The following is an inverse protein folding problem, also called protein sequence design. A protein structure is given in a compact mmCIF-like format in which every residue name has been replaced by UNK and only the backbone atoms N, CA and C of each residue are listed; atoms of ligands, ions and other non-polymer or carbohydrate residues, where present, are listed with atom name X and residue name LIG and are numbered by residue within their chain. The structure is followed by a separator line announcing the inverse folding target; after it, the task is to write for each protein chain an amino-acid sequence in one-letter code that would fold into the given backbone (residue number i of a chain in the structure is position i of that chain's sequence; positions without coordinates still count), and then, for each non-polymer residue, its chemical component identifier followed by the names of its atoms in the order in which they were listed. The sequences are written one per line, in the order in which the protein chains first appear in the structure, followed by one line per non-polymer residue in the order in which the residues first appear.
data_IF_129281178782
#
_entry.id   IF_129281178782
#
_cell.length_a   1.000
_cell.length_b   1.000
_cell.length_c   1.000
_cell.angle_alpha   90.00
_cell.angle_beta   90.00
_cell.angle_gamma   90.00
#
_symmetry.space_group_name_H-M   'P 1'
#
loop_
_entity.id
_entity.type
_entity.pdbx_description
1 polymer ?
#
# COMPACT_ATOMS: atom_id res chain seq x y z
N UNK A 1 76.21 -26.38 -22.90
CA UNK A 1 74.80 -26.61 -23.03
C UNK A 1 74.12 -25.57 -22.57
N UNK A 2 72.83 -25.24 -23.03
CA UNK A 2 72.36 -24.11 -22.87
C UNK A 2 70.73 -24.71 -22.57
N UNK A 3 70.41 -23.96 -21.62
CA UNK A 3 68.32 -24.34 -21.66
C UNK A 3 68.61 -22.99 -20.86
N UNK A 4 67.32 -22.35 -21.84
CA UNK A 4 66.81 -21.09 -21.73
C UNK A 4 65.29 -21.42 -20.70
N UNK A 5 65.08 -20.87 -19.89
CA UNK A 5 63.64 -21.16 -19.03
C UNK A 5 62.84 -19.74 -19.41
N UNK A 6 61.82 -20.42 -20.18
CA UNK A 6 60.75 -19.46 -20.98
C UNK A 6 59.60 -19.06 -19.53
N UNK A 7 59.72 -18.09 -18.80
CA UNK A 7 58.24 -17.89 -17.48
C UNK A 7 57.40 -17.58 -18.31
N UNK A 8 56.18 -18.85 -18.58
CA UNK A 8 54.92 -18.58 -19.04
C UNK A 8 53.85 -18.11 -17.99
N UNK A 9 53.83 -16.75 -18.18
CA UNK A 9 52.71 -16.08 -17.44
C UNK A 9 51.31 -16.26 -17.78
N UNK A 10 51.16 -17.34 -17.88
CA UNK A 10 49.19 -17.88 -18.44
C UNK A 10 47.94 -17.06 -17.70
N UNK A 11 47.93 -15.44 -17.68
CA UNK A 11 46.56 -15.10 -16.86
C UNK A 11 45.68 -16.21 -17.00
N UNK A 12 44.82 -16.57 -16.01
CA UNK A 12 43.58 -17.02 -16.02
C UNK A 12 42.59 -15.94 -16.40
N UNK A 13 41.88 -16.70 -17.63
CA UNK A 13 40.70 -15.75 -18.36
C UNK A 13 39.66 -15.72 -16.88
N UNK A 14 39.15 -14.44 -16.71
CA UNK A 14 38.08 -14.04 -15.73
C UNK A 14 36.94 -14.44 -16.74
N UNK A 15 35.98 -15.35 -16.23
CA UNK A 15 34.72 -15.41 -16.41
C UNK A 15 34.11 -14.60 -17.73
N UNK A 16 34.11 -14.53 -18.72
CA UNK A 16 33.36 -13.28 -19.33
C UNK A 16 31.91 -13.18 -19.10
N UNK A 17 31.94 -11.80 -18.38
CA UNK A 17 30.69 -11.29 -17.84
C UNK A 17 29.84 -10.38 -18.47
N UNK A 18 29.15 -11.43 -19.71
CA UNK A 18 28.75 -11.00 -21.13
C UNK A 18 27.66 -12.03 -21.37
N UNK A 19 26.94 -12.29 -20.12
CA UNK A 19 25.81 -13.15 -20.60
C UNK A 19 24.64 -13.54 -19.20
N UNK A 20 24.77 -12.36 -18.79
CA UNK A 20 23.14 -12.21 -17.96
C UNK A 20 22.16 -11.79 -18.93
N UNK A 21 21.54 -13.10 -19.44
CA UNK A 21 20.18 -13.07 -19.67
C UNK A 21 19.20 -12.56 -19.11
N UNK A 22 18.76 -12.00 -20.33
CA UNK A 22 17.08 -10.63 -19.68
C UNK A 22 16.58 -12.11 -18.71
N UNK A 23 16.68 -11.74 -17.73
CA UNK A 23 16.57 -12.20 -16.75
C UNK A 23 15.13 -11.31 -16.91
N UNK A 24 13.78 -11.50 -17.28
CA UNK A 24 12.61 -10.70 -17.04
C UNK A 24 11.97 -11.04 -15.68
N UNK A 25 12.60 -10.01 -15.38
CA UNK A 25 12.70 -9.54 -13.74
C UNK A 25 10.60 -9.13 -13.74
N UNK A 26 10.07 -10.45 -13.63
CA UNK A 26 8.56 -10.38 -13.25
C UNK A 26 8.12 -9.66 -12.05
N UNK A 27 7.35 -8.51 -12.25
CA UNK A 27 7.12 -7.72 -10.95
C UNK A 27 6.24 -8.74 -10.13
N UNK A 28 6.32 -8.53 -9.06
CA UNK A 28 5.49 -9.16 -8.04
C UNK A 28 4.11 -8.60 -7.94
N UNK A 29 3.49 -10.05 -7.99
CA UNK A 29 2.00 -9.69 -8.66
C UNK A 29 1.08 -10.81 -7.56
N UNK A 30 -0.04 -10.71 -7.98
CA UNK A 30 -1.50 -9.99 -7.03
C UNK A 30 -1.23 -12.38 -6.99
N UNK A 31 -2.13 -12.77 -5.93
CA UNK A 31 -2.39 -14.46 -5.61
C UNK A 31 -2.74 -15.06 -7.49
N UNK A 32 -3.53 -14.25 -7.49
CA UNK A 32 -4.15 -13.97 -9.34
C UNK A 32 -3.45 -14.07 -10.68
N UNK A 33 -1.97 -13.68 -10.32
CA UNK A 33 -0.50 -13.12 -11.00
C UNK A 33 -1.64 -11.90 -12.38
N UNK A 34 -2.39 -10.94 -11.55
CA UNK A 34 -2.70 -9.60 -11.30
C UNK A 34 -1.59 -8.69 -10.83
N UNK A 35 -0.91 -7.76 -11.50
CA UNK A 35 -0.42 -6.11 -11.34
C UNK A 35 -1.33 -5.36 -10.54
N UNK A 36 -0.46 -4.63 -9.78
CA UNK A 36 -1.12 -3.20 -8.98
C UNK A 36 -2.47 -2.87 -9.56
N UNK A 37 -1.76 -2.42 -10.71
CA UNK A 37 -2.77 -1.59 -11.70
C UNK A 37 -4.32 -2.52 -11.62
N UNK A 38 -4.40 -3.91 -11.77
CA UNK A 38 -5.38 -4.51 -12.31
C UNK A 38 -6.11 -5.09 -11.19
N UNK A 39 -4.90 -5.28 -9.77
CA UNK A 39 -5.59 -5.10 -8.86
C UNK A 39 -6.68 -3.81 -8.15
N UNK A 40 -6.36 -2.82 -7.83
CA UNK A 40 -7.14 -1.58 -7.63
C UNK A 40 -8.27 -1.62 -8.53
N UNK A 41 -7.95 -1.31 -9.72
CA UNK A 41 -9.20 -1.73 -10.99
C UNK A 41 -10.09 -2.58 -10.51
N UNK A 42 -9.57 -4.00 -10.10
CA UNK A 42 -10.89 -4.74 -9.48
C UNK A 42 -11.41 -4.46 -7.98
N UNK A 43 -10.99 -4.15 -7.07
CA UNK A 43 -10.99 -3.17 -6.10
C UNK A 43 -11.68 -2.39 -5.68
N UNK A 44 -11.63 -1.74 -6.82
CA UNK A 44 -12.39 -0.15 -7.41
C UNK A 44 -13.76 -0.19 -8.41
N UNK A 45 -13.84 -1.04 -8.48
CA UNK A 45 -14.73 -1.33 -9.74
C UNK A 45 -14.31 -0.55 -11.24
N UNK A 46 -13.32 -0.81 -11.64
CA UNK A 46 -12.91 -0.43 -12.80
C UNK A 46 -12.48 1.40 -13.51
N UNK A 47 -12.76 1.89 -12.19
CA UNK A 47 -12.12 3.66 -12.48
C UNK A 47 -11.21 4.02 -12.35
N UNK A 48 -9.85 3.26 -12.23
CA UNK A 48 -8.13 3.85 -11.90
C UNK A 48 -7.90 3.65 -13.46
N UNK A 49 -7.36 5.25 -13.23
CA UNK A 49 -6.45 5.82 -14.05
C UNK A 49 -4.90 5.49 -13.99
N UNK A 50 -3.86 5.49 -14.41
CA UNK A 50 -2.45 4.90 -14.50
C UNK A 50 -2.30 6.42 -14.06
N UNK A 51 -2.72 7.28 -14.20
CA UNK A 51 -2.73 8.70 -13.41
C UNK A 51 -2.76 8.81 -11.90
N UNK A 52 -3.69 8.43 -11.54
CA UNK A 52 -4.07 8.03 -10.23
C UNK A 52 -2.89 7.27 -9.43
N UNK A 53 -2.63 6.46 -9.86
CA UNK A 53 -2.02 5.78 -9.57
C UNK A 53 0.07 6.03 -9.60
N UNK A 54 0.22 6.70 -10.43
CA UNK A 54 1.67 7.83 -10.36
C UNK A 54 1.46 8.90 -9.17
N UNK A 55 0.30 9.34 -9.20
CA UNK A 55 -0.21 10.50 -8.24
C UNK A 55 -0.08 9.94 -7.06
N UNK A 56 -0.69 9.14 -6.85
CA UNK A 56 -0.72 8.15 -5.12
C UNK A 56 0.83 7.79 -4.81
N UNK A 57 1.67 7.26 -5.74
CA UNK A 57 2.64 7.00 -5.74
C UNK A 57 3.57 8.24 -5.27
N UNK A 58 3.71 9.20 -5.63
CA UNK A 58 4.07 10.76 -5.56
C UNK A 58 5.30 10.59 -6.30
N UNK A 59 5.06 9.52 -7.49
CA UNK A 59 6.13 9.55 -9.26
C UNK A 59 6.01 10.36 -9.96
N UNK A 60 6.86 10.85 -11.25
CA UNK A 60 6.27 11.18 -12.64
C UNK A 60 6.04 9.63 -12.99
N UNK A 61 5.03 9.71 -14.48
CA UNK A 61 4.62 9.08 -15.44
C UNK A 61 5.85 8.10 -15.29
N UNK A 62 7.13 8.88 -16.32
CA UNK A 62 8.19 8.04 -16.53
C UNK A 62 9.03 7.10 -15.67
N UNK A 63 8.81 7.31 -14.33
CA UNK A 63 9.49 6.82 -12.97
C UNK A 63 8.68 5.68 -13.09
N UNK A 64 7.44 5.77 -13.27
CA UNK A 64 5.88 4.65 -12.78
C UNK A 64 6.41 3.73 -13.96
N UNK A 65 6.23 4.16 -15.16
CA UNK A 65 6.31 3.33 -16.41
C UNK A 65 8.23 2.49 -16.37
N UNK A 66 8.60 2.65 -15.51
CA UNK A 66 10.11 2.35 -15.47
C UNK A 66 9.93 1.43 -14.58
N UNK A 67 9.06 1.88 -12.94
CA UNK A 67 8.95 0.30 -12.03
C UNK A 67 8.21 -0.19 -11.86
N UNK A 68 7.26 -0.48 -12.96
CA UNK A 68 6.14 -1.46 -12.67
C UNK A 68 6.85 -2.59 -13.67
N UNK A 69 7.90 -2.51 -14.11
CA UNK A 69 8.65 -3.67 -15.04
C UNK A 69 9.72 -4.49 -14.28
N UNK A 70 9.92 -3.67 -12.81
CA UNK A 70 11.18 -4.33 -11.97
C UNK A 70 10.46 -5.18 -11.08
N UNK A 71 11.38 -5.91 -10.58
CA UNK A 71 11.04 -6.95 -10.07
C UNK A 71 10.66 -7.05 -8.48
N UNK A 72 10.94 -6.08 -8.14
CA UNK A 72 10.88 -5.38 -6.61
C UNK A 72 9.67 -4.88 -6.51
N UNK A 73 8.95 -4.13 -7.63
CA UNK A 73 7.47 -3.84 -7.83
C UNK A 73 6.49 -4.74 -7.40
N UNK A 74 5.27 -4.41 -6.63
CA UNK A 74 5.49 -3.19 -6.22
C UNK A 74 5.94 -3.56 -4.74
N UNK A 75 6.48 -2.47 -3.69
CA UNK A 75 7.11 -2.76 -2.78
C UNK A 75 6.52 -2.21 -1.30
N UNK A 76 6.81 -2.33 -0.06
CA UNK A 76 5.52 -2.30 0.95
C UNK A 76 5.55 -0.85 1.40
N UNK A 77 6.05 0.35 1.20
CA UNK A 77 5.87 1.68 0.90
C UNK A 77 5.10 2.28 -0.31
N UNK A 78 5.73 1.67 -1.11
CA UNK A 78 4.54 2.45 -2.88
C UNK A 78 2.98 2.00 -2.38
N UNK A 79 2.69 0.54 -1.86
CA UNK A 79 1.12 0.19 -1.13
C UNK A 79 0.69 0.56 -0.25
N UNK A 80 2.13 1.33 0.71
CA UNK A 80 1.34 1.84 2.12
C UNK A 80 0.35 3.23 1.48
N UNK A 81 1.43 4.39 0.28
CA UNK A 81 0.93 5.54 -0.42
C UNK A 81 -0.53 5.07 -1.62
N UNK A 82 -0.06 4.10 -1.63
CA UNK A 82 -1.94 3.59 -2.63
C UNK A 82 -3.00 3.16 -1.36
N UNK A 83 -2.71 2.95 -0.49
CA UNK A 83 -3.66 2.37 0.70
C UNK A 83 -4.22 3.67 1.14
N UNK A 84 -3.14 4.62 1.26
CA UNK A 84 -3.42 5.76 2.43
C UNK A 84 -4.73 6.78 0.99
N UNK A 85 -3.68 6.82 -0.46
CA UNK A 85 -4.96 7.60 -0.96
C UNK A 85 -6.32 6.97 -1.74
N UNK A 86 -6.12 5.40 -2.12
CA UNK A 86 -7.53 5.00 -2.19
C UNK A 86 -8.33 4.64 -0.89
N UNK A 87 -7.78 4.78 0.26
CA UNK A 87 -8.52 4.12 1.07
C UNK A 87 -8.77 2.88 1.81
N UNK A 88 -7.90 2.20 0.98
CA UNK A 88 -7.37 0.78 1.33
C UNK A 88 -6.94 0.09 2.44
N UNK A 89 -7.02 -1.52 2.67
CA UNK A 89 -6.37 -1.75 3.73
C UNK A 89 -5.26 -1.95 3.39
N UNK A 90 -3.98 -1.24 4.32
CA UNK A 90 -2.47 -1.53 3.99
C UNK A 90 -1.98 -2.94 4.21
N UNK A 91 -2.33 -3.43 5.05
CA UNK A 91 -2.54 -5.13 5.63
C UNK A 91 -2.73 -6.10 4.45
N UNK A 92 -4.00 -5.66 4.05
CA UNK A 92 -4.86 -6.66 2.97
C UNK A 92 -4.00 -6.74 1.91
N UNK A 93 -3.67 -4.88 1.46
CA UNK A 93 -2.61 -4.92 0.20
C UNK A 93 -1.65 -5.96 0.40
N UNK A 94 -0.52 -6.12 1.20
CA UNK A 94 0.30 -6.29 1.83
C UNK A 94 0.45 -8.30 1.88
N UNK A 95 -0.67 -8.24 2.03
CA UNK A 95 -0.88 -10.07 2.00
C UNK A 95 -1.18 -10.81 0.55
N UNK A 96 -1.80 -9.87 -0.23
CA UNK A 96 -1.86 -9.77 -1.56
C UNK A 96 -1.30 -10.00 -2.61
N UNK A 97 0.15 -9.05 -2.58
CA UNK A 97 0.94 -9.50 -3.14
C UNK A 97 2.26 -10.23 -2.26
N UNK A 98 1.97 -11.06 -1.21
CA UNK A 98 2.82 -11.83 -0.43
C UNK A 98 3.89 -10.78 -0.03
N UNK A 99 4.02 -9.45 0.37
CA UNK A 99 4.60 -9.22 1.17
C UNK A 99 5.00 -9.24 2.35
N UNK A 100 3.74 -10.12 3.23
CA UNK A 100 2.89 -10.44 4.86
C UNK A 100 1.95 -11.18 4.24
N UNK A 101 2.10 -12.39 5.71
CA UNK A 101 1.48 -13.50 5.46
C UNK A 101 -0.19 -12.95 6.23
N UNK A 102 -1.10 -13.82 6.19
CA UNK A 102 -2.35 -13.55 7.06
C UNK A 102 -2.23 -13.93 8.89
N UNK A 103 -1.08 -14.95 8.61
CA UNK A 103 -0.63 -15.84 10.08
C UNK A 103 0.20 -14.70 11.02
N UNK A 104 1.32 -13.35 9.89
CA UNK A 104 1.95 -12.82 10.52
C UNK A 104 1.06 -11.45 10.84
N UNK A 105 -0.37 -10.98 10.05
CA UNK A 105 -0.78 -10.13 11.00
C UNK A 105 -1.51 -10.58 12.33
N UNK A 106 -1.91 -11.82 11.48
CA UNK A 106 -2.92 -12.74 13.03
C UNK A 106 -2.27 -12.53 14.67
N UNK A 107 -0.58 -12.98 13.86
CA UNK A 107 0.80 -13.11 15.45
C UNK A 107 1.20 -11.47 15.77
N UNK A 108 0.87 -10.59 14.86
CA UNK A 108 1.29 -9.62 15.10
C UNK A 108 -0.24 -8.52 16.38
N UNK A 109 -1.41 -8.94 16.12
CA UNK A 109 -2.22 -8.78 16.79
C UNK A 109 -2.37 -9.54 17.85
N UNK A 110 -2.16 -10.45 18.03
CA UNK A 110 -2.13 -11.29 18.89
C UNK A 110 -1.03 -10.99 20.18
N UNK A 111 0.16 -10.62 19.31
CA UNK A 111 1.39 -10.51 20.42
C UNK A 111 1.45 -8.52 20.82
N UNK A 112 0.29 -7.95 20.10
CA UNK A 112 0.49 -6.56 20.33
C UNK A 112 -0.25 -6.49 22.05
N UNK A 113 0.34 -5.83 22.59
CA UNK A 113 0.10 -5.33 24.16
C UNK A 113 -0.72 -4.00 23.63
N UNK A 114 -0.75 -3.69 22.74
CA UNK A 114 -1.88 -2.39 22.36
C UNK A 114 -2.99 -2.56 21.45
N UNK A 115 -3.02 -3.48 20.35
CA UNK A 115 -4.20 -4.04 20.17
C UNK A 115 -5.21 -4.78 21.66
N UNK A 116 -4.81 -5.06 22.74
CA UNK A 116 -5.51 -5.72 23.27
C UNK A 116 -5.72 -4.45 24.76
N UNK A 117 -5.09 -3.51 24.53
CA UNK A 117 -5.70 -2.12 25.10
C UNK A 117 -6.97 -1.56 24.21
N UNK A 118 -6.70 -1.30 22.83
CA UNK A 118 -7.93 -1.02 22.07
C UNK A 118 -8.99 -1.38 22.07
N UNK A 119 -9.11 -3.10 22.31
CA UNK A 119 -10.29 -4.29 22.79
C UNK A 119 -10.48 -3.83 23.92
N UNK A 120 -9.64 -3.72 24.84
CA UNK A 120 -10.50 -3.46 26.28
C UNK A 120 -11.37 -2.47 26.54
N UNK A 121 -10.36 -1.04 25.59
CA UNK A 121 -11.12 0.46 25.90
C UNK A 121 -12.61 0.48 25.05
N UNK A 122 -12.51 -0.47 24.13
CA UNK A 122 -14.10 -0.77 23.63
C UNK A 122 -15.01 -1.40 24.70
N UNK A 123 -14.66 -2.53 25.29
CA UNK A 123 -15.33 -3.36 26.34
C UNK A 123 -15.75 -2.64 27.51
N UNK A 124 -14.95 -1.36 27.89
CA UNK A 124 -14.78 -0.67 29.27
C UNK A 124 -15.45 0.42 28.99
N UNK A 125 -16.40 0.66 27.61
CA UNK A 125 -17.10 1.93 27.50
C UNK A 125 -18.53 1.46 28.74
N UNK A 126 -18.69 1.80 29.66
CA UNK A 126 -19.99 1.57 30.11
C UNK A 126 -20.88 2.46 29.58
N UNK A 127 -21.68 1.94 27.89
CA UNK A 127 -22.61 2.63 27.59
C UNK A 127 -24.02 3.28 28.19
N UNK A 128 -23.32 4.67 29.08
CA UNK A 128 -24.30 5.45 29.59
C UNK A 128 -24.95 5.77 28.18
N UNK A 129 -26.44 5.49 27.98
CA UNK A 129 -27.35 5.90 26.95
C UNK A 129 -27.22 7.52 26.76
N UNK A 130 -26.07 8.27 25.94
CA UNK A 130 -26.62 9.74 25.72
C UNK A 130 -27.36 9.72 24.42
N UNK A 131 -28.53 9.49 24.84
CA UNK A 131 -29.83 10.07 23.88
C UNK A 131 -29.76 11.55 23.42
N UNK A 132 -28.62 11.95 22.40
CA UNK A 132 -29.19 12.69 21.53
C UNK A 132 -28.95 13.05 20.29
N UNK A 133 -30.33 12.11 20.16
CA UNK A 133 -31.01 12.56 18.47
C UNK A 133 -31.13 14.35 18.85
N UNK A 134 -30.59 15.30 18.39
CA UNK A 134 -30.96 16.60 18.02
C UNK A 134 -32.06 16.74 17.82
N UNK A 135 -32.66 15.83 17.49
CA UNK A 135 -34.60 16.56 17.21
C UNK A 135 -34.76 18.02 16.24
N UNK A 136 -34.31 18.46 14.80
CA UNK A 136 -34.82 20.02 14.88
C UNK A 136 -35.58 20.18 15.16
N UNK A 137 -36.28 21.42 15.56
CA UNK A 137 -36.99 21.62 16.10
C UNK A 137 -38.87 21.90 15.40
N UNK A 138 -39.34 21.56 15.76
CA UNK A 138 -40.44 21.51 15.14
C UNK A 138 -40.79 23.27 14.40
N UNK A 139 -41.79 23.60 13.46
CA UNK A 139 -42.13 24.36 13.08
C UNK A 139 -42.89 25.87 13.99
N UNK A 140 -43.54 25.11 14.60
CA UNK A 140 -44.60 25.88 15.51
C UNK A 140 -43.69 26.07 17.12
N UNK A 141 -42.55 25.76 17.12
CA UNK A 141 -41.63 25.80 18.12
C UNK A 141 -40.54 27.73 17.75
N UNK A 142 -40.87 27.98 16.76
CA UNK A 142 -39.99 29.33 16.09
C UNK A 142 -41.12 30.64 16.66
N UNK A 143 -40.45 31.15 17.82
CA UNK A 143 -41.02 32.10 17.91
C UNK A 143 -40.83 33.07 16.59
N UNK A 144 -41.69 34.24 16.51
CA UNK A 144 -41.44 36.05 15.84
C UNK A 144 -40.17 36.71 16.45
N UNK A 145 -39.27 36.91 16.09
CA UNK A 145 -38.15 37.67 17.02
C UNK A 145 -39.53 39.46 17.37
N UNK A 146 -39.30 39.72 18.62
CA UNK A 146 -40.20 40.93 19.08
C UNK A 146 -40.09 41.95 18.54
N UNK A 147 -38.51 42.30 17.95
CA UNK A 147 -37.77 43.42 18.05
C UNK A 147 -37.48 43.79 16.36
N UNK A 148 -38.87 43.40 15.83
CA UNK A 148 -39.16 44.20 14.71
C UNK A 148 -39.58 45.72 14.54
N UNK A 149 -38.95 46.46 14.59
CA UNK A 149 -39.19 47.88 14.64
C UNK A 149 -40.25 48.03 13.04
N UNK A 150 -41.90 48.65 13.31
CA UNK A 150 -43.07 48.94 12.93
C UNK A 150 -42.93 49.77 11.78
N UNK A 151 -43.68 48.78 10.49
CA UNK A 151 -43.07 49.92 9.27
C UNK A 151 -44.33 51.18 9.42
#
# INVERSE_FOLDING_TARGET
MSIKAKAYSLRLPLPNGRNLLYRKCVPRTDENGRQLKALLDYLLDGDIDAKDIYDALGTSSSTYYRRIKEADYPHAEELRRVADRFGLSYPDLQIRFGLMSEQEVWSYIESSPFAGRAVRQMTMAPTAPTTHRTRAPKLSELKPRSDAPPL
#
